data_IF_949375477128
#
_entry.id   IF_949375477128
#
_cell.length_a   1.000
_cell.length_b   1.000
_cell.length_c   1.000
_cell.angle_alpha   90.00
_cell.angle_beta   90.00
_cell.angle_gamma   90.00
#
_symmetry.space_group_name_H-M   'P 1'
#
loop_
_entity.id
_entity.type
_entity.pdbx_description
1 polymer ?
#
# COMPACT_ATOMS: atom_id res chain seq x y z
N UNK A 1 -12.08 -16.58 -15.35
CA UNK A 1 -12.05 -17.22 -13.72
C UNK A 1 -10.33 -16.72 -13.21
N UNK A 2 -9.76 -17.14 -12.18
CA UNK A 2 -8.64 -16.59 -11.66
C UNK A 2 -8.09 -18.19 -11.12
N UNK A 3 -7.68 -18.93 -11.49
CA UNK A 3 -7.15 -20.12 -11.03
C UNK A 3 -5.83 -20.10 -10.92
N UNK A 4 -5.50 -20.58 -9.44
CA UNK A 4 -4.08 -20.90 -9.01
C UNK A 4 -3.23 -21.67 -9.67
N UNK A 5 -2.02 -21.12 -10.46
CA UNK A 5 -0.59 -22.07 -10.87
C UNK A 5 -0.94 -23.81 -10.42
N UNK A 6 -1.39 -24.08 -9.01
CA UNK A 6 -1.25 -25.52 -8.93
C UNK A 6 -2.84 -25.90 -8.16
N UNK A 7 -4.11 -25.44 -9.28
CA UNK A 7 -5.48 -25.59 -9.10
C UNK A 7 -5.34 -27.16 -9.31
N UNK A 8 -5.69 -28.19 -8.55
CA UNK A 8 -5.60 -29.23 -9.24
C UNK A 8 -6.81 -29.65 -10.60
N UNK A 9 -7.76 -28.58 -10.58
CA UNK A 9 -8.39 -28.55 -11.57
C UNK A 9 -8.48 -27.43 -12.40
N UNK A 10 -8.08 -27.22 -14.35
CA UNK A 10 -8.38 -26.23 -14.48
C UNK A 10 -9.79 -26.11 -15.10
N UNK A 11 -10.61 -25.19 -15.51
CA UNK A 11 -11.99 -24.91 -16.20
C UNK A 11 -11.80 -26.42 -17.33
N UNK A 12 -11.25 -26.38 -18.33
CA UNK A 12 -11.04 -27.57 -19.05
C UNK A 12 -11.01 -28.84 -18.15
N UNK A 13 -10.48 -28.80 -17.38
CA UNK A 13 -10.01 -30.25 -16.62
C UNK A 13 -11.81 -30.85 -15.58
N UNK A 14 -11.99 -29.76 -15.54
CA UNK A 14 -13.42 -29.59 -14.79
C UNK A 14 -14.73 -30.13 -15.75
N UNK A 15 -14.39 -29.66 -17.28
CA UNK A 15 -15.34 -30.48 -18.38
C UNK A 15 -15.05 -31.67 -18.62
N UNK A 16 -13.45 -32.18 -18.85
CA UNK A 16 -13.34 -33.42 -18.95
C UNK A 16 -14.07 -34.36 -17.65
N UNK A 17 -13.96 -33.86 -16.73
CA UNK A 17 -14.53 -34.47 -15.70
C UNK A 17 -15.79 -35.10 -16.02
N UNK A 18 -16.52 -34.00 -16.14
CA UNK A 18 -18.30 -34.20 -16.43
C UNK A 18 -18.57 -35.04 -17.47
N UNK A 19 -17.54 -35.04 -18.98
CA UNK A 19 -17.60 -36.06 -20.18
C UNK A 19 -17.44 -37.14 -20.07
N UNK A 20 -16.49 -37.73 -19.22
CA UNK A 20 -16.34 -38.63 -18.34
C UNK A 20 -17.39 -39.15 -18.03
N UNK A 21 -18.06 -38.63 -17.02
CA UNK A 21 -18.80 -39.43 -16.27
C UNK A 21 -20.68 -39.20 -17.14
N UNK A 22 -20.61 -37.45 -17.43
CA UNK A 22 -21.80 -37.97 -17.82
C UNK A 22 -22.19 -38.07 -19.33
N UNK A 23 -21.58 -38.42 -20.29
CA UNK A 23 -21.20 -38.64 -21.34
C UNK A 23 -20.94 -39.67 -22.23
N UNK A 24 -19.72 -40.28 -21.48
CA UNK A 24 -18.95 -41.79 -21.18
C UNK A 24 -19.52 -42.72 -20.18
N UNK A 25 -20.39 -42.34 -19.37
CA UNK A 25 -21.13 -43.01 -18.21
C UNK A 25 -19.83 -43.61 -17.68
N UNK A 26 -18.79 -43.15 -16.86
CA UNK A 26 -17.55 -43.32 -16.00
C UNK A 26 -18.32 -43.81 -14.91
N UNK A 27 -17.94 -44.36 -14.08
CA UNK A 27 -17.95 -43.84 -12.44
C UNK A 27 -17.18 -42.36 -11.47
N UNK A 28 -18.02 -41.92 -11.02
CA UNK A 28 -17.00 -40.64 -9.90
C UNK A 28 -15.90 -41.32 -9.79
N UNK A 29 -15.96 -42.10 -9.25
CA UNK A 29 -14.64 -42.27 -8.33
C UNK A 29 -13.38 -43.13 -9.53
N UNK A 30 -13.95 -44.11 -10.64
CA UNK A 30 -13.03 -44.00 -11.55
C UNK A 30 -12.32 -42.62 -12.67
N UNK A 31 -13.35 -41.95 -13.07
CA UNK A 31 -13.05 -40.77 -13.44
C UNK A 31 -11.95 -39.82 -12.36
N UNK A 32 -12.57 -40.06 -10.60
CA UNK A 32 -11.62 -39.02 -10.15
C UNK A 32 -10.03 -39.36 -9.87
N UNK A 33 -10.15 -40.63 -10.18
CA UNK A 33 -8.42 -41.66 -9.81
C UNK A 33 -7.53 -41.20 -11.17
N UNK A 34 -8.71 -41.24 -12.56
CA UNK A 34 -7.99 -40.43 -13.68
C UNK A 34 -7.46 -39.25 -13.66
N UNK A 35 -8.13 -38.63 -13.07
CA UNK A 35 -7.92 -36.77 -12.98
C UNK A 35 -6.75 -36.34 -12.09
N UNK A 36 -6.66 -37.77 -10.81
CA UNK A 36 -5.88 -37.66 -9.67
C UNK A 36 -6.18 -36.26 -8.53
N UNK A 37 -7.47 -36.64 -8.55
CA UNK A 37 -8.39 -35.88 -7.72
C UNK A 37 -8.94 -36.43 -6.61
N UNK A 38 -9.96 -36.24 -5.29
CA UNK A 38 -10.86 -37.02 -4.37
C UNK A 38 -12.05 -37.15 -5.32
N UNK A 39 -13.03 -38.53 -4.94
CA UNK A 39 -13.95 -38.59 -5.43
C UNK A 39 -15.00 -36.97 -4.79
N UNK A 40 -14.92 -37.02 -3.57
CA UNK A 40 -15.49 -35.66 -2.95
C UNK A 40 -15.68 -34.52 -3.92
N UNK A 41 -14.14 -34.14 -4.50
CA UNK A 41 -13.94 -33.02 -5.73
C UNK A 41 -14.20 -33.31 -6.97
N UNK A 42 -14.77 -34.81 -7.08
CA UNK A 42 -15.15 -34.83 -8.72
C UNK A 42 -16.72 -35.03 -8.39
N UNK A 43 -17.50 -35.73 -7.56
CA UNK A 43 -19.30 -35.93 -7.14
C UNK A 43 -19.18 -33.79 -6.85
N UNK A 44 -18.69 -33.27 -6.45
CA UNK A 44 -19.07 -31.84 -6.21
C UNK A 44 -19.07 -30.74 -7.30
N UNK A 45 -18.30 -31.67 -8.47
CA UNK A 45 -18.72 -30.73 -9.98
C UNK A 45 -18.98 -31.45 -10.78
N UNK A 46 -19.51 -32.70 -10.55
CA UNK A 46 -20.93 -33.69 -11.65
C UNK A 46 -21.90 -33.14 -10.93
N UNK A 47 -22.25 -33.10 -9.62
CA UNK A 47 -23.34 -32.58 -9.48
C UNK A 47 -23.38 -31.28 -9.41
N UNK A 48 -22.96 -30.22 -9.26
CA UNK A 48 -23.42 -28.76 -10.00
C UNK A 48 -23.11 -28.85 -11.39
N UNK A 49 -22.70 -29.83 -12.19
CA UNK A 49 -22.99 -29.79 -13.86
C UNK A 49 -24.59 -30.38 -13.81
N UNK A 50 -24.77 -31.39 -13.79
CA UNK A 50 -25.97 -31.88 -13.43
C UNK A 50 -27.56 -30.37 -13.09
N UNK A 51 -27.28 -30.40 -12.06
CA UNK A 51 -28.27 -28.68 -12.05
C UNK A 51 -27.96 -27.65 -12.12
N UNK A 52 -26.99 -27.42 -12.88
CA UNK A 52 -26.96 -26.18 -13.61
C UNK A 52 -25.72 -25.94 -14.95
N UNK A 53 -25.65 -27.10 -15.69
CA UNK A 53 -24.83 -27.19 -16.98
C UNK A 53 -23.66 -26.60 -16.73
N UNK A 54 -23.11 -26.35 -17.86
CA UNK A 54 -21.86 -25.46 -18.09
C UNK A 54 -21.57 -24.32 -16.93
N UNK A 55 -22.63 -23.79 -16.80
CA UNK A 55 -22.75 -22.45 -15.31
C UNK A 55 -22.20 -22.71 -14.05
N UNK A 56 -21.99 -24.07 -14.14
CA UNK A 56 -21.97 -24.86 -12.55
C UNK A 56 -20.84 -25.44 -12.48
N UNK A 57 -19.74 -25.05 -13.29
CA UNK A 57 -18.06 -25.33 -13.60
C UNK A 57 -17.86 -24.24 -13.07
N UNK A 58 -18.44 -23.01 -13.19
CA UNK A 58 -17.10 -21.87 -12.46
C UNK A 58 -16.92 -21.92 -10.91
N UNK A 59 -16.04 -21.44 -10.48
CA UNK A 59 -15.68 -21.02 -9.52
C UNK A 59 -16.79 -20.22 -8.56
N UNK A 60 -17.47 -20.85 -7.38
CA UNK A 60 -17.89 -19.99 -6.57
C UNK A 60 -17.46 -19.46 -5.80
N UNK A 61 -17.64 -18.50 -5.50
CA UNK A 61 -16.69 -17.16 -4.00
C UNK A 61 -16.80 -18.36 -2.74
N UNK A 62 -15.79 -18.61 -2.27
CA UNK A 62 -15.79 -19.21 -0.83
C UNK A 62 -16.47 -18.52 0.14
N UNK A 63 -16.53 -17.00 -0.26
CA UNK A 63 -17.04 -16.43 0.74
C UNK A 63 -18.31 -16.58 1.49
N UNK A 64 -18.71 -16.77 3.03
CA UNK A 64 -20.05 -17.21 3.60
C UNK A 64 -20.67 -16.27 3.08
N UNK A 65 -22.15 -16.89 2.83
CA UNK A 65 -23.18 -16.10 2.39
C UNK A 65 -23.97 -15.00 3.54
N UNK A 66 -23.17 -15.59 4.74
CA UNK A 66 -23.61 -14.48 6.04
C UNK A 66 -22.68 -14.70 6.97
N UNK A 67 -22.30 -13.44 7.09
CA UNK A 67 -21.20 -12.78 8.21
C UNK A 67 -22.00 -11.89 9.40
N UNK A 68 -22.17 -12.74 10.79
CA UNK A 68 -23.09 -12.23 11.65
C UNK A 68 -22.46 -10.53 11.92
N UNK A 69 -20.92 -10.52 11.94
CA UNK A 69 -20.71 -9.19 12.29
C UNK A 69 -20.11 -8.07 10.78
N UNK A 70 -21.54 -8.17 9.79
CA UNK A 70 -20.87 -7.25 8.67
C UNK A 70 -21.80 -6.38 8.92
N UNK A 71 -20.38 -4.93 8.95
CA UNK A 71 -21.25 -3.66 9.17
C UNK A 71 -22.56 -3.52 8.42
N UNK A 72 -23.28 -2.77 8.97
CA UNK A 72 -24.38 -2.43 8.37
C UNK A 72 -24.15 -1.27 7.15
N UNK A 73 -25.28 -1.29 6.43
CA UNK A 73 -24.89 -0.52 5.34
C UNK A 73 -25.45 0.77 5.51
N UNK A 74 -26.52 1.10 6.39
CA UNK A 74 -26.46 2.50 6.89
C UNK A 74 -24.74 3.20 7.79
N UNK A 75 -24.38 1.74 8.11
CA UNK A 75 -22.82 2.50 8.62
C UNK A 75 -21.83 2.56 7.88
N UNK A 76 -22.38 1.65 6.72
CA UNK A 76 -21.16 1.79 5.15
C UNK A 76 -21.32 3.13 4.20
N UNK A 77 -22.41 3.50 4.76
CA UNK A 77 -23.26 4.69 4.04
C UNK A 77 -22.39 6.05 4.96
N UNK A 78 -22.45 6.30 6.14
CA UNK A 78 -22.03 7.26 6.71
C UNK A 78 -20.35 7.27 6.86
N UNK A 79 -19.69 5.87 6.61
CA UNK A 79 -17.69 6.32 6.04
C UNK A 79 -17.93 6.72 5.01
N UNK A 80 -18.08 6.16 3.81
CA UNK A 80 -18.27 6.84 2.49
C UNK A 80 -19.10 8.54 2.71
N UNK A 81 -19.69 8.90 3.10
CA UNK A 81 -20.09 10.07 3.67
C UNK A 81 -19.39 11.34 3.77
N UNK A 82 -18.17 10.58 4.93
CA UNK A 82 -17.46 11.57 5.84
C UNK A 82 -16.06 11.12 5.08
N UNK A 83 -16.09 10.19 4.29
CA UNK A 83 -15.04 10.38 3.17
C UNK A 83 -14.86 11.24 2.25
N UNK A 84 -16.04 11.54 1.92
CA UNK A 84 -16.15 12.47 0.66
C UNK A 84 -16.16 13.70 1.23
N UNK A 85 -16.52 13.99 2.77
CA UNK A 85 -16.02 15.03 3.12
C UNK A 85 -14.22 15.88 3.82
N UNK A 86 -14.03 14.26 3.36
CA UNK A 86 -11.99 14.29 3.40
C UNK A 86 -11.81 13.89 4.70
N UNK A 87 -12.48 13.35 5.33
CA UNK A 87 -12.46 12.85 6.64
C UNK A 87 -11.15 11.72 6.16
N UNK A 88 -10.08 11.70 7.02
CA UNK A 88 -9.26 10.07 7.41
C UNK A 88 -10.09 8.98 7.55
N UNK A 89 -9.43 7.82 7.24
CA UNK A 89 -9.56 6.56 7.72
C UNK A 89 -9.12 6.82 9.52
N UNK A 90 -8.37 7.24 9.67
CA UNK A 90 -8.20 7.57 11.63
C UNK A 90 -9.50 8.27 11.99
N UNK A 91 -9.72 9.57 11.49
CA UNK A 91 -10.72 10.27 12.02
C UNK A 91 -12.01 9.38 12.14
N UNK A 92 -12.58 8.73 10.87
CA UNK A 92 -13.42 8.57 10.91
C UNK A 92 -13.84 7.08 12.14
N UNK A 93 -12.83 6.39 12.04
CA UNK A 93 -12.66 5.50 12.79
C UNK A 93 -12.87 5.62 14.38
N UNK A 94 -12.32 6.71 14.71
CA UNK A 94 -12.46 7.57 16.04
C UNK A 94 -14.16 7.46 16.01
N UNK A 95 -14.48 8.76 15.38
CA UNK A 95 -15.58 9.28 15.37
C UNK A 95 -16.58 8.22 15.18
N UNK A 96 -16.92 7.06 14.98
CA UNK A 96 -17.39 5.91 15.10
C UNK A 96 -17.33 5.11 15.71
N UNK A 97 -16.44 5.17 16.31
CA UNK A 97 -16.11 3.88 17.45
C UNK A 97 -15.92 2.43 16.98
N UNK A 98 -14.88 2.46 15.60
CA UNK A 98 -14.70 1.53 14.67
C UNK A 98 -13.30 1.04 14.71
N UNK A 99 -12.59 -0.24 14.66
CA UNK A 99 -11.64 -0.63 13.64
C UNK A 99 -11.51 0.08 12.98
N UNK A 100 -9.87 0.74 12.95
CA UNK A 100 -9.08 1.64 11.53
C UNK A 100 -9.46 0.18 10.74
N UNK A 101 -9.11 -0.80 10.76
CA UNK A 101 -8.42 -2.10 9.68
C UNK A 101 -10.23 -2.24 9.14
N UNK A 102 -11.43 -2.03 9.72
CA UNK A 102 -12.53 -2.29 9.33
C UNK A 102 -13.42 -1.00 8.66
N UNK A 103 -13.35 0.14 8.88
CA UNK A 103 -13.10 1.59 8.09
C UNK A 103 -12.35 1.32 6.61
N UNK A 104 -11.18 1.22 6.66
CA UNK A 104 -9.91 1.27 6.09
C UNK A 104 -10.16 -0.29 4.44
N UNK A 105 -11.07 -0.96 5.01
CA UNK A 105 -11.19 -2.03 4.46
C UNK A 105 -12.40 -2.01 3.83
N UNK A 106 -13.64 -1.38 4.19
CA UNK A 106 -15.04 -0.66 3.85
C UNK A 106 -14.93 0.55 2.58
N UNK A 107 -13.53 1.28 3.09
CA UNK A 107 -13.22 2.52 2.26
C UNK A 107 -12.49 1.75 0.59
N UNK A 108 -11.65 0.86 1.18
CA UNK A 108 -10.85 0.64 -0.07
C UNK A 108 -11.95 -0.46 -0.91
N UNK A 109 -12.89 -0.65 -0.26
CA UNK A 109 -13.88 -1.90 -0.96
C UNK A 109 -14.70 -0.73 -2.12
N UNK A 110 -15.00 0.51 -1.07
CA UNK A 110 -15.81 1.41 -1.80
C UNK A 110 -15.14 2.22 -2.76
N UNK A 111 -14.08 1.89 -3.37
CA UNK A 111 -12.63 2.47 -4.10
C UNK A 111 -12.21 3.77 -3.20
N UNK A 112 -12.35 4.11 -2.39
CA UNK A 112 -11.73 5.57 -1.70
C UNK A 112 -10.53 5.27 -0.55
N UNK A 113 -9.92 3.92 -0.45
CA UNK A 113 -9.20 3.89 0.49
C UNK A 113 -8.19 4.82 0.30
N UNK A 114 -7.85 6.05 -0.91
CA UNK A 114 -7.08 6.66 -0.78
C UNK A 114 -7.53 8.06 -1.37
N UNK A 115 -7.22 9.50 -0.14
CA UNK A 115 -7.88 10.35 -0.65
C UNK A 115 -7.85 10.92 -2.00
N UNK A 116 -6.62 10.87 -2.91
CA UNK A 116 -6.46 11.08 -4.39
C UNK A 116 -7.61 11.19 -4.84
N UNK A 117 -8.15 9.57 -4.92
CA UNK A 117 -9.19 8.98 -5.49
C UNK A 117 -10.76 9.58 -5.27
N UNK A 118 -10.78 10.75 -4.53
CA UNK A 118 -11.90 11.21 -4.06
C UNK A 118 -11.67 12.88 -4.61
N UNK A 119 -10.52 12.96 -5.27
CA UNK A 119 -10.13 14.30 -5.68
C UNK A 119 -9.25 15.00 -5.03
N UNK A 120 -8.20 15.73 -5.56
CA UNK A 120 -7.59 16.56 -5.08
C UNK A 120 -7.80 18.11 -4.40
N UNK A 121 -7.46 18.31 -3.32
CA UNK A 121 -7.84 20.29 -2.77
C UNK A 121 -7.30 20.56 -3.77
N UNK A 122 -8.02 21.77 -4.24
CA UNK A 122 -6.78 23.13 -4.63
C UNK A 122 -5.41 22.84 -4.04
N UNK A 123 -4.65 22.85 -4.63
CA UNK A 123 -3.22 23.52 -3.63
C UNK A 123 -3.28 24.77 -3.34
N UNK A 124 -3.60 25.30 -1.84
CA UNK A 124 -3.33 26.88 -1.57
C UNK A 124 -2.18 27.71 -1.64
N UNK A 125 -1.85 28.24 -2.39
CA UNK A 125 -0.94 28.70 -2.98
C UNK A 125 -0.08 29.90 -2.17
N UNK A 126 1.04 29.03 -1.79
CA UNK A 126 2.10 30.34 -0.60
C UNK A 126 2.67 31.51 -1.55
N UNK A 127 1.84 32.52 -1.42
CA UNK A 127 2.26 33.62 -2.68
C UNK A 127 1.69 34.74 -1.93
N UNK A 128 2.30 35.44 -1.89
CA UNK A 128 2.41 37.03 -1.64
C UNK A 128 2.44 38.20 -2.44
N UNK A 129 1.61 39.49 -2.27
CA UNK A 129 1.59 40.10 -3.34
C UNK A 129 2.53 41.43 -3.60
N UNK A 130 3.48 41.51 -2.28
CA UNK A 130 4.37 41.82 -2.43
C UNK A 130 6.17 41.47 -2.02
N UNK A 131 7.17 41.96 -2.99
CA UNK A 131 8.44 41.66 -2.06
C UNK A 131 8.62 41.80 -0.54
N UNK A 132 9.29 40.85 -0.08
CA UNK A 132 9.30 41.33 1.53
C UNK A 132 7.95 40.23 2.72
N UNK A 133 6.96 40.50 1.99
CA UNK A 133 5.86 39.26 2.58
C UNK A 133 6.00 38.15 2.43
N UNK A 134 6.89 36.89 2.05
CA UNK A 134 7.25 36.01 1.62
C UNK A 134 8.51 35.22 1.91
N UNK A 135 9.02 35.51 2.97
CA UNK A 135 10.26 34.76 2.90
C UNK A 135 10.40 33.70 4.22
N UNK A 136 11.34 33.08 2.78
CA UNK A 136 11.76 31.82 3.38
C UNK A 136 13.06 31.81 3.70
N UNK A 137 13.08 31.11 4.86
CA UNK A 137 14.45 30.67 5.90
C UNK A 137 14.69 29.59 5.53
N UNK A 138 16.09 29.00 4.86
CA UNK A 138 16.85 27.45 4.81
C UNK A 138 17.67 27.99 6.25
N UNK A 139 18.20 26.89 6.50
CA UNK A 139 19.43 26.67 7.57
C UNK A 139 19.95 25.11 7.54
N UNK A 140 20.76 24.87 6.80
CA UNK A 140 22.29 24.43 6.21
C UNK A 140 23.35 24.25 6.88
N UNK A 141 23.10 22.79 7.38
CA UNK A 141 24.40 22.43 8.86
C UNK A 141 25.54 21.86 7.39
N UNK A 142 26.77 22.14 7.65
CA UNK A 142 27.49 21.97 6.92
C UNK A 142 28.65 21.50 7.64
N UNK A 143 29.00 20.60 7.34
CA UNK A 143 30.63 20.68 7.92
C UNK A 143 32.22 21.51 7.17
N UNK A 144 32.85 22.14 8.35
CA UNK A 144 33.69 23.01 7.99
C UNK A 144 34.55 22.57 7.45
N UNK A 145 35.27 23.15 6.08
CA UNK A 145 36.44 22.94 5.27
C UNK A 145 37.84 22.76 6.48
N UNK A 146 38.32 21.43 6.20
CA UNK A 146 40.07 21.22 6.82
C UNK A 146 40.78 21.80 6.35
N UNK A 147 41.85 22.90 6.96
CA UNK A 147 42.69 23.67 6.28
C UNK A 147 42.36 24.85 4.95
N UNK A 148 40.88 24.72 5.10
CA UNK A 148 40.11 26.11 4.60
C UNK A 148 39.82 25.89 3.39
N UNK A 149 39.00 27.40 2.77
CA UNK A 149 38.83 27.32 1.15
C UNK A 149 40.32 27.09 0.27
N UNK A 150 40.57 26.50 -0.48
CA UNK A 150 41.49 26.20 -1.27
C UNK A 150 42.38 27.44 -1.98
N UNK A 151 43.30 27.37 -2.56
CA UNK A 151 43.99 28.40 -3.70
C UNK A 151 43.48 29.68 -4.25
N UNK A 152 42.35 29.26 -4.52
CA UNK A 152 41.61 30.23 -5.37
C UNK A 152 40.56 31.11 -4.64
N UNK A 153 40.71 31.36 -3.78
CA UNK A 153 39.69 31.85 -2.93
C UNK A 153 40.57 33.21 -1.79
N UNK A 154 40.49 34.13 -2.53
CA UNK A 154 41.79 35.65 -2.40
C UNK A 154 41.38 36.40 -1.51
N UNK A 155 40.06 36.51 -1.18
CA UNK A 155 39.09 37.76 -0.50
C UNK A 155 39.30 37.49 1.39
N UNK A 156 39.62 37.47 2.34
CA UNK A 156 39.72 38.16 3.37
C UNK A 156 39.83 36.76 4.44
N UNK A 157 40.92 37.17 4.85
CA UNK A 157 41.55 36.14 6.33
C UNK A 157 41.19 34.57 6.18
N UNK A 158 42.47 34.23 5.79
CA UNK A 158 42.53 32.38 5.63
C UNK A 158 42.47 32.28 7.61
N UNK A 159 41.26 32.01 8.02
CA UNK A 159 40.58 32.01 9.07
C UNK A 159 40.88 30.20 8.84
N UNK A 160 42.23 29.98 9.49
CA UNK A 160 42.43 28.76 9.85
C UNK A 160 42.10 27.88 10.95
N UNK A 161 40.62 27.08 11.39
CA UNK A 161 40.26 26.62 11.83
C UNK A 161 41.39 25.67 12.73
N UNK A 162 42.70 25.84 12.87
CA UNK A 162 43.71 24.85 13.62
C UNK A 162 43.74 24.60 14.94
N UNK A 163 42.47 24.83 15.88
CA UNK A 163 42.31 24.84 16.60
C UNK A 163 43.05 22.82 16.99
N UNK A 164 43.56 22.61 17.53
CA UNK A 164 44.17 21.26 17.70
C UNK A 164 44.45 20.67 19.06
N UNK A 165 43.74 19.57 19.40
CA UNK A 165 43.66 19.60 20.81
C UNK A 165 44.37 17.98 20.86
N UNK A 166 45.21 17.81 21.88
CA UNK A 166 46.16 16.73 22.15
C UNK A 166 45.62 15.67 22.68
N UNK A 167 45.70 14.27 22.67
CA UNK A 167 45.21 13.12 23.44
C UNK A 167 45.88 13.11 24.33
N UNK A 168 45.65 12.05 25.85
CA UNK A 168 46.49 11.60 26.76
C UNK A 168 47.93 10.76 26.07
N UNK A 169 47.62 10.69 25.06
CA UNK A 169 48.76 9.73 24.68
C UNK A 169 49.76 10.57 23.20
N UNK A 170 49.62 12.19 23.54
CA UNK A 170 50.50 13.03 22.40
C UNK A 170 50.15 13.21 21.42
N UNK A 171 49.08 12.31 20.79
CA UNK A 171 48.44 12.34 19.37
C UNK A 171 47.92 13.96 19.55
N UNK A 172 47.81 14.61 18.18
CA UNK A 172 47.52 15.76 17.92
C UNK A 172 45.97 15.93 16.91
N UNK A 173 45.11 15.70 17.68
CA UNK A 173 43.60 16.16 16.50
C UNK A 173 43.66 17.29 16.17
N UNK A 174 42.85 17.62 14.79
CA UNK A 174 42.25 18.40 14.45
C UNK A 174 40.97 18.61 14.72
N UNK A 175 40.26 19.96 15.47
CA UNK A 175 38.85 20.15 15.47
C UNK A 175 38.14 20.16 14.31
N UNK A 176 37.53 19.80 13.74
CA UNK A 176 36.81 20.37 12.71
C UNK A 176 35.52 19.98 13.22
N UNK A 177 34.48 21.29 13.26
CA UNK A 177 33.50 21.48 13.29
C UNK A 177 32.39 21.75 12.74
N UNK A 178 31.05 22.18 12.90
CA UNK A 178 29.96 22.49 11.74
C UNK A 178 29.54 23.71 11.53
N UNK A 179 29.18 24.48 10.66
CA UNK A 179 28.65 25.82 10.10
C UNK A 179 27.84 25.75 9.74
N UNK A 180 26.87 27.09 9.79
CA UNK A 180 25.47 27.09 9.78
C UNK A 180 25.66 28.14 7.82
N UNK A 181 24.88 27.42 6.84
CA UNK A 181 24.44 28.13 5.83
C UNK A 181 23.54 28.95 6.05
N UNK A 182 22.81 30.19 6.57
CA UNK A 182 21.25 30.61 6.19
C UNK A 182 21.14 31.52 5.07
N UNK A 183 19.75 30.80 4.36
CA UNK A 183 19.45 30.99 3.00
C UNK A 183 18.22 31.77 3.52
N UNK A 184 18.05 33.14 2.75
CA UNK A 184 16.87 33.61 3.06
C UNK A 184 16.71 34.25 1.39
N UNK A 185 15.25 33.71 0.90
CA UNK A 185 14.90 34.37 -0.47
C UNK A 185 13.38 34.63 -0.09
N UNK A 186 13.18 35.74 -1.10
CA UNK A 186 12.35 36.27 -1.33
C UNK A 186 11.34 36.39 -2.35
#
# INVERSE_FOLDING_TARGET
MKLHGNAALTWSGRRRLVELVVVEGWTVTAAAERLGISVRCAGKWVGRYRLQGELGLHDRSSAPRRVANRTSEERVQAIVALRRLRFTAAEIAELLEMALSTVSGILRRAGMGRLGRIGLEQPVRYERSRPGELVHIDVKKLGRIQDGAGKRVSDGSRRRYTRTVGDEKGRRHRTVGWEYVHICVD
#
